data_IF_338500016300
#
_entry.id   IF_338500016300
#
_cell.length_a   1.000
_cell.length_b   1.000
_cell.length_c   1.000
_cell.angle_alpha   90.00
_cell.angle_beta   90.00
_cell.angle_gamma   90.00
#
_symmetry.space_group_name_H-M   'P 1'
#
loop_
_entity.id
_entity.type
_entity.pdbx_description
1 polymer ?
#
# COMPACT_ATOMS: atom_id res chain seq x y z
N UNK A 1 -5.61 -10.89 -1.94
CA UNK A 1 -6.43 -9.99 -1.56
C UNK A 1 -5.99 -9.01 -2.49
N UNK A 2 -7.79 -8.21 -2.60
CA UNK A 2 -7.96 -7.36 -3.54
C UNK A 2 -8.30 -6.01 -2.87
N UNK A 3 -7.21 -5.13 -3.69
CA UNK A 3 -6.82 -3.88 -3.03
C UNK A 3 -7.95 -3.17 -4.44
N UNK A 4 -8.90 -2.41 -3.62
CA UNK A 4 -9.87 -1.48 -4.07
C UNK A 4 -10.02 0.07 -4.04
N UNK A 5 -9.31 0.86 -5.26
CA UNK A 5 -9.08 2.22 -5.06
C UNK A 5 -10.10 3.00 -5.50
N UNK A 6 -10.62 4.11 -4.61
CA UNK A 6 -11.63 5.34 -5.17
C UNK A 6 -11.15 6.55 -5.32
N UNK A 7 -11.31 7.28 -6.76
CA UNK A 7 -10.87 8.21 -7.18
C UNK A 7 -11.91 9.67 -7.06
N UNK A 8 -12.89 9.36 -7.12
CA UNK A 8 -14.13 10.17 -6.89
C UNK A 8 -14.81 9.97 -5.43
N UNK A 9 -15.59 11.02 -5.27
CA UNK A 9 -15.68 11.52 -4.10
C UNK A 9 -17.43 10.66 -4.01
N UNK A 10 -18.11 10.36 -4.97
CA UNK A 10 -18.96 9.44 -5.21
C UNK A 10 -18.74 8.23 -5.13
N UNK A 11 -17.89 7.73 -5.87
CA UNK A 11 -16.70 6.23 -5.47
C UNK A 11 -16.67 5.97 -4.08
N UNK A 12 -16.11 6.63 -3.42
CA UNK A 12 -15.68 6.87 -2.18
C UNK A 12 -16.70 6.77 -1.22
N UNK A 13 -18.10 7.23 -1.62
CA UNK A 13 -19.38 7.27 -0.47
C UNK A 13 -19.51 5.88 -1.08
N UNK A 14 -19.59 5.37 -1.99
CA UNK A 14 -19.95 4.09 -2.52
C UNK A 14 -18.94 2.93 -1.83
N UNK A 15 -18.11 3.14 -1.80
CA UNK A 15 -17.01 1.86 -1.19
C UNK A 15 -17.20 2.07 0.57
N UNK A 16 -17.67 3.20 1.09
CA UNK A 16 -18.15 3.11 2.51
C UNK A 16 -19.25 2.45 2.74
N UNK A 17 -20.11 2.45 1.68
CA UNK A 17 -21.57 2.01 1.96
C UNK A 17 -21.33 0.57 1.23
N UNK A 18 -20.68 -0.25 0.89
CA UNK A 18 -20.09 -1.33 0.35
C UNK A 18 -19.53 -1.72 1.73
N UNK A 19 -18.44 -1.26 2.11
CA UNK A 19 -17.76 -2.02 3.07
C UNK A 19 -18.74 -1.59 4.72
N UNK A 20 -19.58 -0.87 4.52
CA UNK A 20 -20.46 -1.29 6.17
C UNK A 20 -21.61 -2.52 6.05
N UNK A 21 -21.79 -2.67 5.01
CA UNK A 21 -23.05 -3.54 4.94
C UNK A 21 -22.45 -5.41 4.57
N UNK A 22 -20.70 -5.26 4.13
CA UNK A 22 -20.58 -6.57 4.31
C UNK A 22 -19.23 -6.70 5.03
N UNK A 23 -19.07 -6.22 6.22
CA UNK A 23 -18.26 -6.09 7.32
C UNK A 23 -17.33 -7.63 6.92
N UNK A 24 -17.82 -8.73 6.68
CA UNK A 24 -16.80 -10.48 6.75
C UNK A 24 -16.37 -9.80 5.53
N UNK A 25 -16.27 -9.57 4.20
CA UNK A 25 -15.64 -9.14 3.53
C UNK A 25 -14.56 -8.54 3.59
N UNK A 26 -14.45 -7.00 4.10
CA UNK A 26 -13.45 -6.29 4.31
C UNK A 26 -12.50 -6.65 5.72
N UNK A 27 -10.92 -6.78 4.80
CA UNK A 27 -10.09 -7.29 5.86
C UNK A 27 -9.80 -5.76 6.55
N UNK A 28 -9.11 -4.66 5.73
CA UNK A 28 -9.17 -3.14 5.98
C UNK A 28 -9.39 -2.04 5.06
N UNK A 29 -10.11 -1.22 6.37
CA UNK A 29 -10.29 0.19 5.48
C UNK A 29 -9.05 1.06 5.41
N UNK A 30 -9.09 2.14 4.73
CA UNK A 30 -7.89 2.77 4.22
C UNK A 30 -8.63 4.48 3.80
N UNK A 31 -9.94 4.65 4.29
CA UNK A 31 -10.58 6.11 3.54
C UNK A 31 -10.89 5.92 2.10
N UNK A 32 -10.17 5.97 0.96
CA UNK A 32 -10.29 6.21 -0.18
C UNK A 32 -9.81 4.78 -0.99
N UNK A 33 -9.31 3.72 -0.20
CA UNK A 33 -9.20 2.69 -0.58
C UNK A 33 -9.63 1.57 1.12
N UNK A 34 -9.96 0.03 0.30
CA UNK A 34 -10.32 -0.83 0.87
C UNK A 34 -9.43 -1.85 0.30
N UNK A 35 -9.28 -2.86 1.48
CA UNK A 35 -8.73 -3.97 1.84
C UNK A 35 -9.89 -5.53 1.27
N UNK A 36 -9.84 -5.73 0.60
CA UNK A 36 -10.99 -7.25 0.60
C UNK A 36 -10.43 -8.23 0.70
N UNK A 37 -11.27 -9.48 0.93
CA UNK A 37 -10.61 -11.13 0.93
C UNK A 37 -10.38 -11.48 -0.02
N UNK A 38 -9.92 -12.47 -0.63
CA UNK A 38 -9.33 -13.01 -2.06
C UNK A 38 -10.59 -13.64 -2.13
N UNK A 39 -11.31 -13.90 -2.09
CA UNK A 39 -12.51 -14.49 -2.08
C UNK A 39 -13.57 -14.27 -3.59
N UNK A 40 -14.31 -14.83 -4.56
CA UNK A 40 -15.10 -14.86 -5.44
C UNK A 40 -16.35 -14.04 -4.95
N UNK A 41 -17.01 -13.56 -3.56
CA UNK A 41 -17.56 -12.85 -3.59
C UNK A 41 -17.44 -11.52 -3.24
N UNK A 42 -15.86 -11.31 -2.73
CA UNK A 42 -15.37 -9.97 -2.62
C UNK A 42 -15.27 -9.72 -4.27
N UNK A 43 -14.59 -10.48 -5.29
CA UNK A 43 -14.41 -9.58 -6.32
C UNK A 43 -15.69 -9.47 -7.26
N UNK A 44 -16.76 -10.23 -7.02
CA UNK A 44 -18.01 -9.83 -7.33
C UNK A 44 -18.44 -8.15 -6.95
N UNK A 45 -18.11 -8.01 -5.59
CA UNK A 45 -18.39 -6.72 -5.04
C UNK A 45 -17.71 -5.60 -5.19
N UNK A 46 -16.22 -5.85 -5.94
CA UNK A 46 -15.30 -4.72 -6.14
C UNK A 46 -15.56 -4.78 -7.28
N UNK A 47 -16.17 -5.60 -8.25
CA UNK A 47 -16.34 -5.19 -9.76
C UNK A 47 -17.84 -4.49 -9.74
N UNK A 48 -18.95 -4.78 -8.83
CA UNK A 48 -20.38 -4.51 -9.15
C UNK A 48 -20.03 -2.81 -8.74
N UNK A 49 -19.20 -2.98 -7.58
CA UNK A 49 -18.70 -1.01 -7.41
C UNK A 49 -18.29 -0.30 -8.50
N UNK A 50 -17.04 -1.10 -9.14
CA UNK A 50 -16.66 -0.32 -10.53
C UNK A 50 -17.50 -0.28 -11.41
N UNK A 51 -18.65 -1.21 -11.58
CA UNK A 51 -19.38 -1.20 -12.89
C UNK A 51 -20.31 0.27 -12.54
N UNK A 52 -20.57 0.96 -10.86
CA UNK A 52 -21.43 1.56 -10.84
C UNK A 52 -20.24 2.88 -10.96
N UNK A 53 -19.34 3.23 -11.31
CA UNK A 53 -18.52 4.28 -10.85
C UNK A 53 -17.27 4.29 -11.80
N UNK A 54 -17.19 3.48 -13.20
CA UNK A 54 -15.88 2.97 -13.78
C UNK A 54 -14.77 3.29 -13.81
N UNK A 55 -14.32 4.28 -14.18
CA UNK A 55 -12.64 4.61 -14.33
C UNK A 55 -12.45 5.13 -12.70
N UNK A 56 -13.64 5.67 -12.11
CA UNK A 56 -13.19 6.10 -10.91
C UNK A 56 -13.25 4.95 -10.05
N UNK A 57 -12.77 3.55 -10.26
CA UNK A 57 -12.58 2.56 -8.99
C UNK A 57 -10.96 1.56 -10.05
N UNK A 58 -10.26 1.32 -8.89
CA UNK A 58 -9.36 0.48 -9.60
C UNK A 58 -9.33 -0.44 -8.79
N UNK A 59 -8.81 -1.80 -9.20
CA UNK A 59 -8.94 -2.98 -8.35
C UNK A 59 -7.69 -3.80 -8.91
N UNK A 60 -6.79 -4.00 -7.95
CA UNK A 60 -5.97 -4.72 -8.26
C UNK A 60 -5.89 -6.28 -7.33
N UNK A 61 -4.81 -7.40 -7.60
CA UNK A 61 -4.75 -8.76 -6.88
C UNK A 61 -3.52 -8.03 -6.24
N UNK A 62 -3.20 -8.10 -5.13
CA UNK A 62 -2.17 -8.27 -4.30
C UNK A 62 -1.95 -9.03 -3.12
N UNK A 63 -0.43 -9.12 -2.93
CA UNK A 63 -0.12 -10.11 -1.90
C UNK A 63 0.26 -9.40 -0.70
N UNK A 64 0.50 -9.81 0.53
CA UNK A 64 1.47 -8.53 1.41
C UNK A 64 2.74 -8.82 1.45
N UNK A 65 2.78 -7.71 1.31
CA UNK A 65 4.80 -7.37 1.34
C UNK A 65 5.04 -8.54 2.69
N UNK A 66 6.20 -8.39 2.71
CA UNK A 66 6.81 -9.01 3.53
C UNK A 66 8.45 -8.84 3.70
N UNK A 67 8.68 -7.66 4.82
CA UNK A 67 9.91 -7.03 4.20
C UNK A 67 11.34 -8.19 4.73
N UNK A 68 11.01 -9.35 5.53
CA UNK A 68 11.93 -9.98 6.08
C UNK A 68 12.55 -11.32 5.21
N UNK A 69 12.03 -11.30 4.14
CA UNK A 69 11.72 -12.28 2.76
C UNK A 69 12.59 -11.60 1.82
N UNK A 70 11.40 -10.23 1.60
CA UNK A 70 11.64 -9.43 0.32
C UNK A 70 13.07 -8.13 0.31
N UNK A 71 13.27 -8.01 1.14
CA UNK A 71 14.43 -7.11 1.73
C UNK A 71 15.83 -7.78 2.67
N UNK A 72 17.11 -7.05 1.71
CA UNK A 72 18.12 -7.49 2.89
C UNK A 72 17.99 -6.94 4.34
N UNK A 73 18.74 -7.11 5.74
CA UNK A 73 18.43 -6.88 6.28
C UNK A 73 18.82 -5.36 6.50
N UNK A 74 19.91 -5.08 5.70
CA UNK A 74 20.29 -3.74 5.89
C UNK A 74 19.58 -2.76 5.33
N UNK A 75 18.57 -2.46 4.24
CA UNK A 75 17.71 -1.77 3.90
C UNK A 75 16.67 -1.45 5.34
N UNK A 76 16.25 -2.37 5.86
CA UNK A 76 15.43 -2.37 6.97
C UNK A 76 15.94 -1.76 8.35
N UNK A 77 17.09 -2.00 8.25
CA UNK A 77 18.02 -1.14 9.62
C UNK A 77 18.09 0.26 8.55
N UNK A 78 18.44 0.45 7.58
CA UNK A 78 18.88 1.64 7.25
C UNK A 78 17.04 3.01 7.39
N UNK A 79 16.07 2.08 7.21
CA UNK A 79 15.00 2.77 7.30
C UNK A 79 14.39 2.92 8.42
N UNK A 80 14.83 1.70 9.96
CA UNK A 80 14.84 2.23 10.82
C UNK A 80 15.84 3.76 11.76
N UNK A 81 17.29 3.44 11.05
CA UNK A 81 17.68 4.39 11.56
C UNK A 81 17.52 5.95 11.28
N UNK A 82 17.24 6.11 9.96
CA UNK A 82 17.13 6.90 9.43
C UNK A 82 16.06 7.73 9.52
N UNK A 83 14.72 6.99 9.70
CA UNK A 83 13.25 7.90 10.86
C UNK A 83 13.87 8.24 12.19
N UNK A 84 14.85 7.36 12.61
CA UNK A 84 14.88 8.29 14.44
C UNK A 84 16.48 9.02 14.23
N UNK A 85 16.65 9.18 12.80
CA UNK A 85 17.52 10.65 12.62
C UNK A 85 17.55 11.90 13.77
N UNK A 86 18.25 12.42 14.25
CA UNK A 86 18.32 13.71 14.83
C UNK A 86 17.87 14.81 13.89
N UNK A 87 18.47 15.30 12.92
CA UNK A 87 18.00 16.06 12.25
C UNK A 87 17.17 15.91 11.13
N UNK A 88 15.85 16.41 11.14
CA UNK A 88 14.27 16.24 10.58
C UNK A 88 14.99 16.46 8.89
N UNK A 89 15.81 17.84 8.68
CA UNK A 89 15.82 18.13 7.48
C UNK A 89 16.72 17.32 6.74
N UNK A 90 17.67 16.39 7.17
CA UNK A 90 18.71 15.75 6.75
C UNK A 90 18.13 14.54 6.25
N UNK A 91 18.47 15.10 4.36
CA UNK A 91 17.44 13.90 3.59
C UNK A 91 18.87 12.66 3.50
N UNK A 92 18.08 11.21 2.98
CA UNK A 92 18.52 10.10 3.15
C UNK A 92 20.15 10.30 2.74
N UNK A 93 19.81 10.52 1.46
CA UNK A 93 21.67 9.91 0.97
C UNK A 93 22.46 10.96 1.51
N UNK A 94 22.37 12.23 2.34
CA UNK A 94 23.41 12.52 2.88
C UNK A 94 23.80 12.14 4.27
N UNK A 95 22.49 11.33 4.89
CA UNK A 95 22.78 10.52 6.13
C UNK A 95 23.26 9.23 5.86
N UNK A 96 22.82 9.08 4.79
CA UNK A 96 23.93 7.24 4.65
C UNK A 96 25.62 7.29 4.28
N UNK A 97 25.72 8.89 3.26
CA UNK A 97 26.76 9.00 3.44
C UNK A 97 27.89 9.00 4.08
N UNK A 98 28.72 7.88 4.20
CA UNK A 98 30.18 7.88 4.87
C UNK A 98 29.41 6.76 6.21
N UNK A 99 28.22 6.04 5.82
CA UNK A 99 27.72 5.04 6.85
C UNK A 99 28.24 3.74 5.91
N UNK A 100 27.77 2.65 6.46
CA UNK A 100 27.38 1.35 6.26
C UNK A 100 26.19 0.95 5.48
N UNK A 101 25.17 2.10 5.46
CA UNK A 101 23.65 2.11 5.38
C UNK A 101 23.89 2.04 3.43
N UNK A 102 22.87 1.37 2.48
CA UNK A 102 22.98 1.27 1.32
C UNK A 102 22.73 2.70 0.48
N UNK A 103 23.11 2.78 -0.06
CA UNK A 103 23.16 3.99 -1.53
C UNK A 103 21.80 3.97 -1.52
N UNK A 104 21.20 5.27 -2.29
CA UNK A 104 20.07 5.78 -2.97
C UNK A 104 20.06 5.31 -4.01
N UNK A 105 21.19 5.13 -4.86
CA UNK A 105 21.46 4.65 -6.43
C UNK A 105 21.25 3.56 -6.87
N UNK A 106 21.69 2.65 -5.60
CA UNK A 106 21.88 1.48 -5.39
C UNK A 106 20.82 0.48 -5.44
N UNK A 107 20.05 1.23 -4.48
CA UNK A 107 18.62 0.46 -3.96
C UNK A 107 17.64 0.91 -5.10
N UNK A 108 17.71 2.09 -6.42
CA UNK A 108 17.09 2.00 -7.04
C UNK A 108 17.24 1.48 -8.31
N UNK A 109 18.64 1.04 -8.56
CA UNK A 109 18.64 0.00 -9.46
C UNK A 109 18.01 -1.58 -9.22
N UNK A 110 18.05 -1.92 -7.86
CA UNK A 110 17.71 -3.48 -7.50
C UNK A 110 16.12 -3.43 -7.60
N UNK A 111 15.75 -4.44 -8.24
CA UNK A 111 14.03 -4.88 -8.19
C UNK A 111 14.28 -5.78 -6.76
N UNK A 112 12.99 -5.51 -6.76
CA UNK A 112 11.99 -6.09 -5.64
C UNK A 112 11.32 -7.43 -5.90
#
# INVERSE_FOLDING_TARGET
MLLVVTYSAAARTGLRNLCRRHEGVVVRRFGRAALFDGTVYAAFLALRLRESYDGDVQIERTEPFNEFVALDERVREAASAYARRDAKSTPYAAFAAGTDHPDPDSMRGDEL
#
